data_IF_712898102622
#
_entry.id   IF_712898102622
#
_cell.length_a   1.000
_cell.length_b   1.000
_cell.length_c   1.000
_cell.angle_alpha   90.00
_cell.angle_beta   90.00
_cell.angle_gamma   90.00
#
_symmetry.space_group_name_H-M   'P 1'
#
loop_
_entity.id
_entity.type
_entity.pdbx_description
1 polymer ?
#
# COMPACT_ATOMS: atom_id res chain seq x y z
N UNK A 1 -17.55 15.29 -2.47
CA UNK A 1 -17.45 15.43 -1.83
C UNK A 1 -16.56 16.63 -1.32
N UNK A 2 -17.42 17.83 -1.53
CA UNK A 2 -16.53 19.40 -1.67
C UNK A 2 -17.31 19.94 -0.62
N UNK A 3 -16.15 20.39 0.32
CA UNK A 3 -16.40 21.01 1.93
C UNK A 3 -15.93 20.24 3.65
N UNK A 4 -15.44 18.60 3.17
CA UNK A 4 -14.93 18.56 4.82
C UNK A 4 -14.00 19.36 4.51
N UNK A 5 -13.80 19.31 6.03
CA UNK A 5 -12.55 20.09 6.62
C UNK A 5 -10.86 19.10 6.44
N UNK A 6 -9.84 19.39 6.31
CA UNK A 6 -8.93 18.61 6.31
C UNK A 6 -8.82 17.52 7.12
N UNK A 7 -8.95 17.51 8.42
CA UNK A 7 -8.84 16.67 9.06
C UNK A 7 -9.86 15.34 9.01
N UNK A 8 -10.89 15.54 8.65
CA UNK A 8 -11.76 14.48 8.14
C UNK A 8 -11.66 13.98 6.80
N UNK A 9 -11.75 14.68 5.49
CA UNK A 9 -11.11 14.51 4.65
C UNK A 9 -9.55 13.62 4.10
N UNK A 10 -8.39 13.96 4.62
CA UNK A 10 -7.48 13.15 4.43
C UNK A 10 -7.88 11.77 5.21
N UNK A 11 -7.53 11.80 6.57
CA UNK A 11 -7.67 10.58 7.31
C UNK A 11 -8.85 9.40 6.40
N UNK A 12 -10.08 10.23 6.00
CA UNK A 12 -10.86 9.43 5.25
C UNK A 12 -10.66 8.90 4.18
N UNK A 13 -9.56 9.57 3.45
CA UNK A 13 -9.41 9.43 1.87
C UNK A 13 -7.72 8.02 2.67
N UNK A 14 -7.25 8.57 3.01
CA UNK A 14 -5.84 7.25 3.37
C UNK A 14 -6.70 5.84 4.15
N UNK A 15 -8.03 5.55 4.49
CA UNK A 15 -8.46 4.58 5.75
C UNK A 15 -9.42 3.98 4.24
N UNK A 16 -9.51 4.91 3.01
CA UNK A 16 -10.78 4.04 1.88
C UNK A 16 -9.61 3.72 1.14
N UNK A 17 -7.96 4.19 0.94
CA UNK A 17 -7.03 3.46 0.43
C UNK A 17 -6.50 2.31 0.86
N UNK A 18 -6.62 2.22 2.28
CA UNK A 18 -6.24 0.92 2.99
C UNK A 18 -7.55 -0.07 2.41
N UNK A 19 -8.61 0.39 2.88
CA UNK A 19 -9.72 -0.64 3.01
C UNK A 19 -9.78 -1.57 1.40
N UNK A 20 -9.80 -0.12 0.08
CA UNK A 20 -9.67 -1.09 -1.11
C UNK A 20 -8.87 -1.85 -1.24
N UNK A 21 -7.46 -1.12 -0.95
CA UNK A 21 -6.12 -2.21 -1.13
C UNK A 21 -6.22 -3.74 -0.56
N UNK A 22 -6.62 -3.46 1.06
CA UNK A 22 -7.05 -4.99 1.90
C UNK A 22 -7.74 -6.10 1.57
N UNK A 23 -9.05 -5.17 0.81
CA UNK A 23 -10.18 -6.31 -0.12
C UNK A 23 -9.56 -6.49 -1.05
N UNK A 24 -9.08 -5.66 -1.83
CA UNK A 24 -8.60 -6.49 -3.45
C UNK A 24 -7.52 -7.59 -3.15
N UNK A 25 -6.49 -7.40 -2.33
CA UNK A 25 -5.36 -8.54 -2.05
C UNK A 25 -5.97 -9.45 -1.06
N UNK A 26 -6.88 -9.58 -0.73
CA UNK A 26 -7.69 -10.40 0.52
C UNK A 26 -8.33 -11.85 -1.00
N UNK A 27 -8.90 -10.56 -2.49
CA UNK A 27 -8.94 -11.80 -3.12
C UNK A 27 -7.82 -12.78 -3.71
N UNK A 28 -7.02 -12.49 -3.44
CA UNK A 28 -5.50 -13.28 -4.10
C UNK A 28 -5.37 -14.69 -2.39
N UNK A 29 -5.48 -13.97 -1.68
CA UNK A 29 -5.48 -14.56 -0.38
C UNK A 29 -6.19 -16.04 -0.32
N UNK A 30 -7.74 -15.54 -0.69
CA UNK A 30 -9.34 -16.13 -0.47
C UNK A 30 -8.56 -17.20 -2.30
N UNK A 31 -8.38 -17.17 -2.78
CA UNK A 31 -8.09 -17.96 -3.99
C UNK A 31 -7.10 -19.20 -3.57
N UNK A 32 -6.15 -18.53 -2.79
CA UNK A 32 -5.23 -19.50 -2.38
C UNK A 32 -5.67 -20.46 -1.22
N UNK A 33 -6.03 -19.87 -0.36
CA UNK A 33 -6.78 -20.47 0.73
C UNK A 33 -7.81 -21.67 0.48
N UNK A 34 -8.99 -21.49 -0.79
CA UNK A 34 -10.13 -22.23 -0.89
C UNK A 34 -9.09 -23.13 -2.18
N UNK A 35 -8.37 -22.80 -2.97
CA UNK A 35 -8.31 -23.42 -4.65
C UNK A 35 -6.46 -24.05 -4.32
N UNK A 36 -5.72 -23.66 -3.47
CA UNK A 36 -4.48 -24.22 -3.49
C UNK A 36 -3.59 -23.24 -5.01
N UNK A 37 -4.17 -22.31 -5.30
CA UNK A 37 -3.84 -21.97 -6.58
C UNK A 37 -2.13 -20.77 -5.72
N UNK A 38 -1.69 -20.91 -6.89
CA UNK A 38 0.23 -20.47 -6.99
C UNK A 38 -0.01 -18.99 -6.55
N UNK A 39 0.05 -18.21 -5.44
CA UNK A 39 0.05 -16.54 -5.27
C UNK A 39 0.62 -15.96 -6.21
N UNK A 40 1.60 -16.79 -6.63
CA UNK A 40 2.63 -15.49 -8.12
C UNK A 40 1.34 -15.28 -9.10
N UNK A 41 0.89 -16.51 -9.33
CA UNK A 41 -0.11 -16.41 -11.05
C UNK A 41 -1.03 -15.40 -10.29
N UNK A 42 -1.62 -16.13 -9.49
CA UNK A 42 -2.84 -15.46 -9.00
C UNK A 42 -2.83 -13.36 -8.79
N UNK A 43 -1.73 -13.11 -7.97
CA UNK A 43 -1.30 -11.57 -7.92
C UNK A 43 -1.11 -11.24 -9.22
N UNK A 44 -0.20 -11.82 -10.02
CA UNK A 44 -0.06 -11.24 -11.50
C UNK A 44 -1.17 -10.95 -12.05
N UNK A 45 -1.94 -11.81 -11.93
CA UNK A 45 -3.38 -11.84 -13.10
C UNK A 45 -4.22 -10.62 -12.63
N UNK A 46 -4.54 -10.72 -11.02
CA UNK A 46 -4.94 -9.67 -10.78
C UNK A 46 -4.22 -8.15 -10.37
N UNK A 47 -3.02 -8.09 -10.54
CA UNK A 47 -1.83 -6.71 -11.20
C UNK A 47 -2.60 -6.10 -12.85
N UNK A 48 -2.46 -7.25 -13.51
CA UNK A 48 -3.19 -6.81 -14.93
C UNK A 48 -4.63 -6.00 -14.58
N UNK A 49 -5.57 -7.15 -14.02
CA UNK A 49 -6.74 -6.32 -14.10
C UNK A 49 -6.80 -5.41 -13.40
N UNK A 50 -6.04 -4.54 -12.29
CA UNK A 50 -5.92 -3.22 -11.10
C UNK A 50 -5.37 -2.39 -12.71
N UNK A 51 -4.48 -2.75 -13.72
CA UNK A 51 -4.16 -1.80 -14.61
C UNK A 51 -5.13 -1.33 -15.78
N UNK A 52 -6.20 -2.19 -15.80
CA UNK A 52 -7.05 -2.10 -16.83
C UNK A 52 -8.34 -1.43 -16.20
N UNK A 53 -8.65 -1.40 -14.91
CA UNK A 53 -9.80 -1.04 -13.89
C UNK A 53 -9.22 0.33 -13.56
N UNK A 54 -8.43 0.38 -13.50
CA UNK A 54 -7.42 1.96 -13.15
C UNK A 54 -7.44 2.98 -14.33
N UNK A 55 -7.17 2.37 -15.63
CA UNK A 55 -7.49 3.06 -16.56
C UNK A 55 -9.02 3.48 -17.36
N UNK A 56 -9.61 2.29 -16.93
CA UNK A 56 -11.67 2.35 -17.06
C UNK A 56 -11.53 3.44 -16.06
N UNK A 57 -11.63 3.11 -14.90
CA UNK A 57 -12.45 4.20 -13.73
C UNK A 57 -11.58 5.80 -14.16
N UNK A 58 -10.60 5.99 -14.27
CA UNK A 58 -10.06 7.10 -14.71
C UNK A 58 -10.43 7.77 -16.10
N UNK A 59 -11.14 7.12 -16.92
CA UNK A 59 -12.16 7.48 -17.98
C UNK A 59 -13.33 7.86 -17.65
N UNK A 60 -14.12 7.59 -16.73
CA UNK A 60 -14.75 8.18 -16.13
C UNK A 60 -15.09 9.81 -16.14
N UNK A 61 -16.46 10.15 -16.78
CA UNK A 61 -16.72 11.41 -16.52
C UNK A 61 -16.62 12.41 -15.47
N UNK A 62 -16.56 11.63 -13.87
CA UNK A 62 -16.66 12.15 -12.41
C UNK A 62 -15.51 12.26 -12.49
N UNK A 63 -14.14 11.56 -12.67
CA UNK A 63 -12.78 11.38 -12.14
C UNK A 63 -12.21 11.75 -13.51
N UNK A 64 -12.36 11.93 -14.85
CA UNK A 64 -11.68 12.26 -16.01
C UNK A 64 -11.75 13.95 -15.37
N UNK A 65 -10.15 14.53 -15.91
CA UNK A 65 -10.12 15.65 -15.97
C UNK A 65 -10.24 16.52 -17.13
N UNK A 66 -11.49 17.28 -16.92
CA UNK A 66 -12.33 18.21 -18.17
C UNK A 66 -11.48 18.49 -19.00
N UNK A 67 -11.69 18.34 -20.61
CA UNK A 67 -10.96 18.75 -21.69
C UNK A 67 -10.06 18.15 -22.16
N UNK A 68 -9.61 16.90 -21.88
CA UNK A 68 -8.40 16.04 -21.98
C UNK A 68 -9.09 14.57 -22.43
N UNK A 69 -9.06 14.02 -23.29
CA UNK A 69 -8.47 12.45 -23.63
C UNK A 69 -8.07 11.34 -22.79
N UNK A 70 -6.95 11.99 -21.98
CA UNK A 70 -6.19 10.87 -21.73
C UNK A 70 -6.63 10.45 -20.28
N UNK A 71 -6.33 9.19 -19.99
CA UNK A 71 -7.25 9.05 -18.79
C UNK A 71 -6.14 9.69 -17.34
N UNK A 72 -6.24 10.93 -17.12
CA UNK A 72 -5.67 11.43 -15.90
C UNK A 72 -6.67 11.86 -14.90
N UNK A 73 -6.76 11.48 -13.74
CA UNK A 73 -7.77 12.26 -12.55
C UNK A 73 -7.56 13.94 -12.58
N UNK A 74 -9.10 14.58 -12.36
CA UNK A 74 -8.92 15.43 -11.47
C UNK A 74 -7.73 15.64 -10.75
N UNK A 75 -7.57 16.96 -10.22
CA UNK A 75 -6.44 17.57 -8.86
C UNK A 75 -6.80 16.86 -7.94
N UNK A 76 -6.22 16.24 -6.89
CA UNK A 76 -6.72 15.97 -5.17
C UNK A 76 -7.12 17.56 -5.07
N UNK A 77 -8.37 17.58 -4.20
CA UNK A 77 -8.68 19.13 -3.48
C UNK A 77 -7.70 19.12 -2.55
N UNK A 78 -6.93 20.12 -2.36
CA UNK A 78 -6.37 20.84 -1.47
C UNK A 78 -6.52 20.57 0.23
N UNK A 79 -8.02 19.80 0.43
CA UNK A 79 -8.67 19.14 2.01
C UNK A 79 -7.93 17.90 1.76
N UNK A 80 -7.49 17.50 0.83
CA UNK A 80 -6.95 16.04 0.66
C UNK A 80 -5.21 15.51 0.53
N UNK A 81 -4.66 16.75 0.03
CA UNK A 81 -3.44 16.64 -0.34
C UNK A 81 -2.40 16.40 1.67
N UNK A 82 -1.15 15.70 1.56
CA UNK A 82 -0.74 16.08 2.63
C UNK A 82 -0.02 17.08 2.91
N UNK A 83 0.28 17.66 4.27
CA UNK A 83 0.66 18.92 4.16
C UNK A 83 2.32 18.57 4.34
N UNK A 84 2.61 19.88 3.74
CA UNK A 84 4.48 19.83 3.72
C UNK A 84 5.16 19.98 4.65
N UNK A 85 5.73 19.26 5.19
CA UNK A 85 6.55 19.64 6.06
C UNK A 85 7.75 20.83 6.61
N UNK A 86 8.28 20.84 5.42
CA UNK A 86 9.58 21.82 5.86
C UNK A 86 9.32 22.83 4.06
N UNK A 87 7.97 23.34 3.82
CA UNK A 87 7.40 24.08 3.05
C UNK A 87 8.11 25.51 3.63
N UNK A 88 8.29 25.66 4.87
CA UNK A 88 9.09 26.85 5.12
C UNK A 88 10.45 27.17 5.34
N UNK A 89 11.16 26.39 5.09
CA UNK A 89 12.04 26.24 5.00
C UNK A 89 13.45 26.45 3.60
N UNK A 90 12.87 25.43 3.06
CA UNK A 90 12.60 25.86 1.04
C UNK A 90 11.59 24.39 0.54
N UNK A 91 10.92 25.66 -0.55
CA UNK A 91 10.25 25.21 -1.22
C UNK A 91 10.03 23.92 -2.28
N UNK A 92 11.51 23.28 -2.18
CA UNK A 92 11.71 22.45 -3.57
C UNK A 92 11.64 21.01 -2.62
N UNK A 93 11.37 21.18 -1.21
CA UNK A 93 11.49 19.87 -0.40
C UNK A 93 10.60 19.24 -0.26
N UNK A 94 10.51 18.05 -1.23
CA UNK A 94 9.04 17.09 -1.19
C UNK A 94 8.87 16.42 0.31
N UNK A 95 9.62 16.98 1.14
CA UNK A 95 9.14 16.25 2.64
C UNK A 95 7.64 16.09 3.23
N UNK A 96 6.52 15.32 2.87
CA UNK A 96 5.28 15.78 3.64
C UNK A 96 4.98 14.96 4.45
N UNK A 97 3.81 15.17 5.29
CA UNK A 97 3.45 13.85 6.31
C UNK A 97 3.12 12.75 6.25
N UNK A 98 3.36 12.15 5.09
CA UNK A 98 3.36 10.76 4.51
C UNK A 98 4.37 10.07 5.53
N UNK A 99 5.52 10.71 5.49
CA UNK A 99 6.84 10.47 6.25
C UNK A 99 6.29 10.04 7.82
N UNK A 100 5.46 10.66 8.27
CA UNK A 100 4.90 10.37 9.87
C UNK A 100 3.94 9.06 9.66
N UNK A 101 3.24 8.78 8.41
CA UNK A 101 2.11 8.15 8.39
C UNK A 101 2.93 6.30 8.23
N UNK A 102 4.22 6.61 7.39
CA UNK A 102 5.48 5.59 6.83
C UNK A 102 5.82 5.16 8.42
N UNK A 103 6.51 5.88 9.41
CA UNK A 103 7.05 5.92 10.33
C UNK A 103 6.14 4.79 11.56
N UNK A 104 4.66 5.29 11.54
CA UNK A 104 3.46 4.92 11.85
C UNK A 104 3.29 3.45 11.32
N UNK A 105 3.19 3.14 10.26
CA UNK A 105 3.27 1.90 9.75
C UNK A 105 4.05 1.07 9.56
N UNK A 106 5.35 1.65 10.00
CA UNK A 106 6.58 0.29 10.57
C UNK A 106 6.30 0.19 11.69
N UNK A 107 6.19 0.77 12.64
CA UNK A 107 5.70 0.77 13.70
C UNK A 107 4.61 -0.04 14.41
N UNK A 108 3.83 -0.49 13.61
CA UNK A 108 2.45 -1.10 13.29
C UNK A 108 2.42 -2.25 13.21
N UNK A 109 3.44 -2.61 12.03
CA UNK A 109 3.47 -3.89 11.52
C UNK A 109 4.67 -4.19 12.55
N UNK A 110 5.67 -3.93 13.11
CA UNK A 110 6.42 -4.01 14.05
C UNK A 110 5.42 -5.06 15.01
N UNK A 111 5.03 -4.09 15.97
CA UNK A 111 3.75 -4.92 16.63
C UNK A 111 3.24 -5.89 16.40
N UNK A 112 3.09 -5.55 15.41
CA UNK A 112 1.37 -6.65 14.73
C UNK A 112 2.44 -8.05 15.05
N UNK A 113 3.92 -8.15 14.38
CA UNK A 113 4.43 -8.94 13.76
C UNK A 113 5.34 -9.86 15.43
N UNK A 114 5.76 -8.89 16.15
CA UNK A 114 6.14 -9.41 17.47
C UNK A 114 5.83 -9.09 18.87
N UNK A 115 4.58 -8.66 18.32
CA UNK A 115 4.26 -8.49 19.76
C UNK A 115 2.40 -9.08 19.78
N UNK A 116 1.77 -9.39 18.67
CA UNK A 116 0.23 -9.92 18.59
C UNK A 116 0.18 -11.31 18.52
N UNK A 117 -0.98 -11.84 18.76
CA UNK A 117 -1.38 -13.01 18.33
C UNK A 117 -0.88 -13.46 16.64
N UNK A 118 -1.58 -12.33 16.41
CA UNK A 118 -1.96 -12.55 14.94
C UNK A 118 -0.41 -12.94 14.09
N UNK A 119 0.68 -12.07 14.89
CA UNK A 119 2.12 -11.93 14.12
C UNK A 119 2.30 -13.73 14.99
N UNK A 120 2.09 -13.97 15.90
CA UNK A 120 3.00 -15.28 15.94
C UNK A 120 2.37 -16.16 15.10
N UNK A 121 0.24 -16.65 15.24
CA UNK A 121 -0.08 -17.10 14.16
C UNK A 121 0.57 -17.00 12.27
N UNK A 122 1.11 -15.95 11.76
CA UNK A 122 2.05 -15.55 10.49
C UNK A 122 2.88 -16.02 10.91
N UNK A 123 3.89 -16.00 11.84
CA UNK A 123 5.00 -16.73 11.76
C UNK A 123 4.82 -18.53 11.85
N UNK A 124 4.55 -19.23 12.66
CA UNK A 124 4.34 -20.20 12.93
C UNK A 124 3.51 -20.84 11.33
N UNK A 125 2.69 -20.17 11.13
CA UNK A 125 1.91 -20.53 9.72
C UNK A 125 3.70 -20.63 8.68
N UNK A 126 3.97 -20.09 8.53
CA UNK A 126 4.87 -19.76 7.39
C UNK A 126 6.48 -20.60 7.84
N UNK A 127 6.59 -20.85 8.85
CA UNK A 127 7.98 -21.76 9.17
C UNK A 127 7.27 -23.34 8.97
N UNK A 128 6.12 -23.41 9.51
CA UNK A 128 5.58 -25.17 10.03
C UNK A 128 4.56 -24.96 9.93
N UNK A 129 3.73 -25.30 8.72
CA UNK A 129 1.65 -25.29 8.79
C UNK A 129 1.63 -26.35 9.46
N UNK A 130 2.32 -27.76 9.34
CA UNK A 130 1.55 -28.64 10.13
C UNK A 130 1.38 -28.41 12.07
N UNK A 131 2.39 -27.73 12.34
CA UNK A 131 2.83 -27.52 13.48
C UNK A 131 1.36 -26.29 14.03
N UNK A 132 1.33 -25.38 13.07
CA UNK A 132 0.42 -24.40 13.55
C UNK A 132 -1.04 -24.71 13.06
N UNK A 133 -1.26 -26.29 12.48
CA UNK A 133 -2.42 -26.77 12.97
C UNK A 133 -3.00 -27.60 14.06
N UNK A 134 -1.77 -28.15 14.79
CA UNK A 134 -2.07 -28.33 16.11
C UNK A 134 -2.12 -27.45 16.87
N UNK A 135 -1.54 -26.88 16.84
CA UNK A 135 -1.35 -25.32 17.51
C UNK A 135 -3.38 -24.77 17.31
N UNK A 136 -4.10 -25.33 16.47
CA UNK A 136 -5.47 -24.77 16.09
C UNK A 136 -5.49 -23.62 15.74
N UNK A 137 -4.32 -23.43 14.55
CA UNK A 137 -4.07 -21.89 13.63
C UNK A 137 -4.68 -22.10 12.19
N UNK A 138 -5.75 -22.06 11.69
CA UNK A 138 -6.56 -22.10 10.02
C UNK A 138 -5.41 -21.61 9.34
N UNK A 139 -4.53 -22.62 8.97
CA UNK A 139 -3.56 -21.68 8.10
C UNK A 139 -4.61 -20.90 6.58
N UNK A 140 -5.89 -21.49 6.13
CA UNK A 140 -6.50 -20.70 5.25
C UNK A 140 -6.86 -19.27 5.47
N UNK A 141 -7.09 -19.22 6.58
CA UNK A 141 -7.36 -18.07 7.33
C UNK A 141 -6.16 -16.85 7.36
N UNK A 142 -5.46 -17.66 7.91
CA UNK A 142 -3.77 -16.93 8.00
C UNK A 142 -3.34 -16.14 7.14
N UNK A 143 -3.49 -17.32 5.73
CA UNK A 143 -3.14 -16.45 4.71
C UNK A 143 -3.74 -15.30 3.76
N UNK A 144 -4.91 -15.43 4.10
CA UNK A 144 -6.39 -14.38 3.82
C UNK A 144 -5.60 -13.25 4.42
N UNK A 145 -5.64 -13.42 5.67
CA UNK A 145 -4.90 -12.08 6.79
C UNK A 145 -3.40 -11.25 6.13
N UNK A 146 -2.97 -12.18 6.11
CA UNK A 146 -1.42 -11.65 5.55
C UNK A 146 -1.84 -11.45 4.14
N UNK A 147 -2.36 -11.37 3.28
CA UNK A 147 -2.83 -10.76 1.98
C UNK A 147 -2.99 -9.67 2.07
N UNK A 148 -4.29 -9.60 3.18
CA UNK A 148 -5.09 -8.48 3.76
C UNK A 148 -4.60 -7.42 4.28
N UNK A 149 -3.52 -7.62 5.25
CA UNK A 149 -3.13 -6.61 5.70
C UNK A 149 -2.04 -5.88 4.51
N UNK A 150 -1.50 -6.82 3.88
CA UNK A 150 -0.22 -5.94 2.64
C UNK A 150 -1.17 -5.57 1.81
N UNK A 151 -2.34 -5.88 1.50
CA UNK A 151 -2.55 -5.00 0.45
C UNK A 151 -3.15 -3.76 1.37
N UNK A 152 -3.18 -3.80 2.20
CA UNK A 152 -3.59 -2.61 3.06
C UNK A 152 -2.60 -1.51 2.83
N UNK A 153 -1.91 -1.91 3.50
CA UNK A 153 -0.34 -1.36 3.45
C UNK A 153 -0.17 -0.63 1.91
N UNK A 154 -0.40 -1.53 0.61
CA UNK A 154 0.19 -0.96 -0.51
C UNK A 154 -1.02 0.22 -0.69
N UNK A 155 -2.21 0.22 -0.75
CA UNK A 155 -3.20 0.68 -0.68
C UNK A 155 -2.78 2.15 0.27
N UNK A 156 -2.44 2.00 1.08
CA UNK A 156 -2.08 3.24 2.55
C UNK A 156 -0.98 3.87 0.88
N UNK A 157 0.07 2.93 0.94
CA UNK A 157 1.09 3.47 -0.08
C UNK A 157 0.94 4.63 -1.09
N UNK A 158 0.04 3.85 -2.13
CA UNK A 158 -0.79 4.19 -3.06
C UNK A 158 -1.48 5.66 -2.66
N UNK A 159 -2.66 5.47 -1.66
CA UNK A 159 -3.26 6.71 -1.32
C UNK A 159 -1.97 8.08 -0.83
N UNK A 160 -1.28 7.45 0.27
CA UNK A 160 -0.11 8.61 0.35
C UNK A 160 0.82 9.52 -1.00
N UNK A 161 0.88 8.35 -1.60
CA UNK A 161 1.82 8.97 -3.35
C UNK A 161 1.02 9.84 -3.75
N UNK A 162 -0.13 9.37 -3.97
CA UNK A 162 -1.50 10.27 -4.96
C UNK A 162 -1.44 11.77 -4.14
N UNK A 163 -1.47 12.00 -2.57
CA UNK A 163 -2.02 12.88 -2.15
C UNK A 163 -0.82 13.67 -1.73
N UNK A 164 0.35 12.92 -1.52
CA UNK A 164 1.65 13.42 -1.30
C UNK A 164 2.52 14.20 -1.93
N UNK A 165 2.14 13.53 -3.30
CA UNK A 165 3.82 13.53 -4.33
C UNK A 165 3.17 14.19 -5.59
N UNK A 166 2.13 13.39 -6.19
CA UNK A 166 1.48 13.46 -7.51
C UNK A 166 0.29 14.48 -7.93
N UNK A 167 -0.49 14.59 -6.65
CA UNK A 167 -1.38 15.78 -6.90
C UNK A 167 -2.57 15.03 -8.06
N UNK A 168 -2.36 14.01 -8.44
CA UNK A 168 -3.50 13.09 -9.59
C UNK A 168 -2.99 11.74 -9.43
N UNK A 169 -4.19 10.68 -9.99
CA UNK A 169 -4.06 9.88 -10.56
C UNK A 169 -3.35 10.14 -12.10
N UNK A 170 -2.46 8.86 -12.50
CA UNK A 170 -2.48 8.99 -13.62
C UNK A 170 -2.08 6.97 -14.27
N UNK A 171 -2.16 6.85 -15.34
CA UNK A 171 -2.05 5.54 -15.80
C UNK A 171 -0.24 5.36 -15.41
N UNK A 172 -0.20 4.07 -14.79
CA UNK A 172 1.16 3.76 -14.48
C UNK A 172 2.02 4.10 -13.36
N UNK A 173 1.26 5.39 -12.77
CA UNK A 173 2.27 6.04 -11.59
C UNK A 173 2.73 4.69 -10.33
N UNK A 174 2.66 3.60 -10.71
CA UNK A 174 3.19 2.61 -9.57
C UNK A 174 3.54 1.63 -10.22
N UNK A 175 4.44 2.15 -11.28
CA UNK A 175 5.40 1.40 -12.67
C UNK A 175 6.71 1.49 -11.46
N UNK A 176 6.86 -0.41 -11.25
CA UNK A 176 8.43 -0.67 -11.04
C UNK A 176 8.37 -0.34 -9.44
N UNK A 177 7.37 0.36 -8.46
CA UNK A 177 7.10 0.74 -7.42
C UNK A 177 7.08 -0.83 -6.42
N UNK A 178 6.56 -1.81 -7.00
CA UNK A 178 6.23 -3.04 -6.65
C UNK A 178 7.31 -3.99 -6.42
N UNK A 179 7.93 -4.04 -8.00
CA UNK A 179 9.50 -4.51 -7.93
C UNK A 179 9.91 -4.12 -6.87
N UNK A 180 10.29 -2.82 -7.16
CA UNK A 180 11.62 -2.33 -6.35
C UNK A 180 11.27 -2.23 -4.74
N UNK A 181 10.18 -2.36 -4.36
CA UNK A 181 9.89 -2.80 -2.74
C UNK A 181 10.41 -4.08 -2.59
N UNK A 182 10.25 -5.08 -3.29
CA UNK A 182 10.48 -6.69 -3.05
C UNK A 182 12.10 -6.75 -2.96
N UNK A 183 12.77 -5.41 -3.54
CA UNK A 183 14.36 -5.77 -3.38
C UNK A 183 14.89 -4.96 -2.29
N UNK A 184 14.13 -4.10 -1.99
CA UNK A 184 14.19 -3.71 -0.30
C UNK A 184 13.87 -4.37 0.53
N UNK A 185 12.65 -5.08 0.20
CA UNK A 185 12.38 -6.22 1.67
C UNK A 185 12.90 -7.42 1.77
N UNK A 186 14.02 -8.06 0.83
CA UNK A 186 15.04 -9.05 0.33
C UNK A 186 16.00 -7.98 1.68
N UNK A 187 16.33 -6.79 0.79
CA UNK A 187 17.59 -6.64 1.75
C UNK A 187 17.64 -6.20 2.74
N UNK A 188 16.22 -5.36 3.75
CA UNK A 188 15.87 -5.70 5.21
C UNK A 188 15.76 -6.42 5.91
N UNK A 189 15.94 -7.86 4.63
CA UNK A 189 15.51 -8.76 5.08
C UNK A 189 14.11 -9.32 5.83
N UNK A 190 13.41 -9.02 5.36
CA UNK A 190 11.64 -9.23 5.56
C UNK A 190 11.55 -8.54 6.89
N UNK A 191 12.69 -7.94 7.75
CA UNK A 191 11.97 -6.83 8.85
C UNK A 191 11.71 -5.92 8.76
N UNK A 192 10.61 -5.02 9.29
CA UNK A 192 10.08 -3.83 9.61
C UNK A 192 11.34 -2.96 9.68
N UNK A 193 12.17 -2.67 10.25
CA UNK A 193 12.96 -1.72 10.84
C UNK A 193 13.92 -1.85 9.65
N UNK A 194 14.90 -3.17 9.33
CA UNK A 194 15.59 -3.35 8.15
C UNK A 194 15.23 -2.64 7.08
N UNK A 195 13.46 -3.13 6.27
CA UNK A 195 13.32 -2.16 5.22
C UNK A 195 13.17 -0.78 5.05
N UNK A 196 13.24 -0.49 6.76
CA UNK A 196 13.13 0.95 6.69
C UNK A 196 14.45 1.50 6.62
N UNK A 197 15.15 0.93 6.78
CA UNK A 197 16.66 1.62 6.74
C UNK A 197 17.48 1.21 5.04
N UNK A 198 16.95 -0.13 4.69
CA UNK A 198 17.26 -0.08 3.43
C UNK A 198 16.04 0.57 2.42
N UNK A 199 15.52 1.16 2.58
CA UNK A 199 14.76 2.37 1.95
C UNK A 199 15.44 3.50 2.08
N UNK A 200 15.82 4.20 2.74
CA UNK A 200 16.64 4.94 2.86
C UNK A 200 18.04 5.09 2.36
N UNK A 201 18.50 4.11 2.81
CA UNK A 201 20.05 3.74 2.02
C UNK A 201 19.44 3.95 0.36
N UNK A 202 18.89 3.23 -0.07
CA UNK A 202 18.58 3.06 -1.59
C UNK A 202 18.37 4.59 -2.16
N UNK A 203 17.58 5.34 -1.50
CA UNK A 203 17.33 6.97 -1.87
C UNK A 203 18.34 7.60 -2.14
N UNK A 204 19.55 7.41 -1.17
CA UNK A 204 21.00 7.58 -1.21
C UNK A 204 21.90 7.83 -2.35
N UNK A 205 21.81 6.10 -2.53
CA UNK A 205 22.08 5.66 -3.77
C UNK A 205 22.00 6.26 -5.52
N UNK A 206 20.77 6.60 -5.21
CA UNK A 206 19.94 7.21 -6.50
C UNK A 206 20.56 8.79 -6.37
N UNK A 207 21.22 9.37 -5.37
CA UNK A 207 21.07 10.89 -5.40
C UNK A 207 22.68 10.98 -5.90
N UNK A 208 23.45 10.20 -6.43
CA UNK A 208 25.02 10.18 -7.22
C UNK A 208 24.51 9.16 -8.89
#
# INVERSE_FOLDING_TARGET
ITGLPIWIHLPLALVIGLSVGALYAAIAGILKAATGAHEVISTIMLNLISFRLLDYVLRQPVIQKEGRSDPISKAVLETAELPRLLAFIDGNLRLHAGLFIMLLAVALVYWLLFRSKLGFAFRISGENPGAARYAGIHAGLTVVLAMAIAGALAGLAGATQISGVLGRATPGFTAGIGFDAIAVALLGRSHPVGILLAGLDRKSTRLN
#
